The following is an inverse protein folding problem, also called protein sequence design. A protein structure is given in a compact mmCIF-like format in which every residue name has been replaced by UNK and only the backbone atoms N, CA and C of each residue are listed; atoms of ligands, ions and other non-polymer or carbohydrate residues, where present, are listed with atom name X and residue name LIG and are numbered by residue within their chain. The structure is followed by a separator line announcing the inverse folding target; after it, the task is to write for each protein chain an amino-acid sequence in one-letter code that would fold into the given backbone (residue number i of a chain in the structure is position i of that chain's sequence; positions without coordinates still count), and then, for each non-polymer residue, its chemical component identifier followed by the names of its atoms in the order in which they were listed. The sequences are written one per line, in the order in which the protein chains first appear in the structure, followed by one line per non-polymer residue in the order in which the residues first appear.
data_IF_120159122166
#
_entry.id   IF_120159122166
#
_cell.length_a   1.000
_cell.length_b   1.000
_cell.length_c   1.000
_cell.angle_alpha   90.00
_cell.angle_beta   90.00
_cell.angle_gamma   90.00
#
_symmetry.space_group_name_H-M   'P 1'
#
loop_
_entity.id
_entity.type
_entity.pdbx_description
1 polymer ?
#
# COMPACT_ATOMS: atom_id res chain seq x y z
N UNK A 1 -72.72 5.91 -3.16
CA UNK A 1 -72.68 4.78 -4.74
C UNK A 1 -71.29 3.95 -4.37
N UNK A 2 -71.94 2.95 -3.74
CA UNK A 2 -71.43 1.62 -4.47
C UNK A 2 -70.61 1.09 -4.86
N UNK A 3 -69.77 -0.13 -5.15
CA UNK A 3 -69.45 -1.10 -3.59
C UNK A 3 -68.40 -2.06 -4.69
N UNK A 4 -67.16 -2.66 -3.88
CA UNK A 4 -67.30 -4.03 -3.78
C UNK A 4 -66.84 -4.72 -4.76
N UNK A 5 -65.64 -5.50 -5.28
CA UNK A 5 -65.44 -6.56 -4.34
C UNK A 5 -64.07 -6.95 -4.53
N UNK A 6 -63.49 -7.54 -3.36
CA UNK A 6 -63.14 -8.97 -2.87
C UNK A 6 -62.38 -10.09 -3.93
N UNK A 7 -61.65 -10.72 -3.43
CA UNK A 7 -60.96 -11.34 -2.30
C UNK A 7 -59.99 -12.45 -2.23
N UNK A 8 -59.23 -13.05 -1.31
CA UNK A 8 -58.69 -14.20 -0.95
C UNK A 8 -57.33 -14.29 -1.33
N UNK A 9 -56.17 -14.71 -0.73
CA UNK A 9 -55.69 -15.43 0.56
C UNK A 9 -55.17 -16.40 0.13
N UNK A 10 -54.23 -17.54 0.91
CA UNK A 10 -53.88 -18.47 1.55
C UNK A 10 -52.32 -18.63 0.92
N UNK A 11 -51.21 -19.34 1.10
CA UNK A 11 -50.69 -20.17 2.02
C UNK A 11 -50.39 -21.63 1.89
N UNK A 12 -49.30 -22.01 1.98
CA UNK A 12 -48.57 -23.02 2.28
C UNK A 12 -47.12 -24.00 1.92
N UNK A 13 -46.39 -23.76 2.18
CA UNK A 13 -45.40 -25.20 3.30
C UNK A 13 -45.22 -26.02 2.77
N UNK A 14 -44.14 -26.25 3.30
CA UNK A 14 -43.11 -27.59 3.24
C UNK A 14 -41.75 -27.59 2.55
N UNK A 15 -40.73 -27.95 2.52
CA UNK A 15 -40.04 -28.94 3.61
C UNK A 15 -39.32 -29.82 3.18
N UNK A 16 -38.15 -29.87 3.67
CA UNK A 16 -37.02 -30.99 3.28
C UNK A 16 -36.29 -31.27 2.35
N UNK A 17 -34.49 -31.11 2.41
CA UNK A 17 -33.28 -31.76 2.52
C UNK A 17 -33.55 -33.17 2.41
N UNK A 18 -31.78 -33.65 2.17
CA UNK A 18 -31.21 -34.63 2.03
C UNK A 18 -30.68 -34.87 -0.02
N UNK A 19 -29.37 -35.07 0.09
CA UNK A 19 -28.54 -35.89 0.85
C UNK A 19 -27.51 -36.07 -0.54
N UNK A 20 -26.09 -35.32 -0.64
CA UNK A 20 -25.13 -36.24 -0.18
C UNK A 20 -24.69 -37.46 -1.52
N UNK A 21 -23.40 -37.74 -1.32
CA UNK A 21 -22.50 -39.00 -2.29
C UNK A 21 -21.97 -38.93 -3.92
N UNK A 22 -21.38 -37.99 -3.98
CA UNK A 22 -19.40 -39.14 -3.85
C UNK A 22 -19.96 -40.20 -6.16
N UNK A 23 -18.73 -40.15 -6.44
CA UNK A 23 -17.60 -39.75 -6.92
C UNK A 23 -17.30 -40.65 -8.11
N UNK A 24 -15.79 -39.96 -8.46
CA UNK A 24 -15.22 -41.26 -9.70
C UNK A 24 -15.64 -41.03 -11.15
N UNK A 25 -14.16 -40.75 -11.85
CA UNK A 25 -13.19 -41.37 -12.41
C UNK A 25 -14.16 -41.63 -14.48
N UNK A 26 -13.24 -40.87 -15.09
CA UNK A 26 -12.48 -41.85 -16.16
C UNK A 26 -11.76 -40.79 -17.37
N UNK A 27 -10.37 -40.91 -17.41
CA UNK A 27 -9.39 -40.46 -18.28
C UNK A 27 -9.56 -41.30 -19.72
N UNK A 28 -8.34 -41.23 -20.77
CA UNK A 28 -7.68 -39.69 -21.18
C UNK A 28 -8.19 -39.95 -22.76
N UNK A 29 -7.44 -39.37 -23.84
CA UNK A 29 -6.22 -39.45 -23.96
C UNK A 29 -5.74 -38.14 -24.37
N UNK A 30 -3.84 -38.70 -24.55
CA UNK A 30 -2.88 -37.60 -24.47
C UNK A 30 -2.33 -36.86 -26.19
N UNK A 31 -2.22 -35.87 -25.90
CA UNK A 31 -0.45 -35.60 -27.30
C UNK A 31 0.65 -34.87 -26.22
N UNK A 32 1.43 -35.68 -26.48
CA UNK A 32 3.02 -35.10 -25.67
C UNK A 32 3.68 -33.95 -26.78
N UNK A 33 4.12 -32.97 -26.56
CA UNK A 33 5.63 -32.56 -27.34
C UNK A 33 6.51 -32.52 -25.60
N UNK A 34 7.62 -32.77 -26.05
CA UNK A 34 8.54 -32.83 -24.99
C UNK A 34 10.30 -31.77 -25.46
N UNK A 35 10.63 -31.52 -24.35
CA UNK A 35 12.27 -31.18 -23.86
C UNK A 35 12.37 -29.36 -23.80
N UNK A 36 13.63 -29.42 -22.82
CA UNK A 36 14.80 -30.18 -22.50
C UNK A 36 15.46 -30.09 -20.95
N UNK A 37 15.64 -31.49 -20.44
CA UNK A 37 16.11 -31.34 -19.10
C UNK A 37 17.55 -31.11 -19.13
N UNK A 38 18.33 -29.88 -18.04
CA UNK A 38 19.53 -29.91 -17.52
C UNK A 38 19.46 -29.92 -16.31
N UNK A 39 20.63 -30.92 -15.85
CA UNK A 39 21.16 -31.83 -14.49
C UNK A 39 22.29 -31.27 -14.58
N UNK A 40 22.52 -30.46 -13.28
CA UNK A 40 23.97 -30.05 -12.75
C UNK A 40 24.07 -30.94 -11.74
N UNK A 41 25.19 -31.93 -11.90
CA UNK A 41 25.67 -32.60 -11.15
C UNK A 41 26.19 -31.97 -9.50
N UNK A 42 26.18 -32.57 -8.27
CA UNK A 42 26.95 -32.48 -6.99
C UNK A 42 28.07 -33.17 -7.17
N UNK A 43 29.21 -32.94 -6.78
CA UNK A 43 30.34 -33.39 -5.69
C UNK A 43 29.61 -34.32 -4.68
N UNK A 44 30.19 -36.06 -4.53
CA UNK A 44 30.25 -36.35 -3.50
C UNK A 44 31.11 -35.90 -2.51
N UNK A 45 30.91 -35.58 -1.11
CA UNK A 45 32.17 -36.04 0.16
C UNK A 45 31.46 -36.88 1.09
N UNK A 46 32.23 -37.55 1.69
CA UNK A 46 32.17 -38.46 2.77
C UNK A 46 32.20 -37.71 4.14
N UNK A 47 31.48 -38.57 5.18
CA UNK A 47 31.24 -37.37 6.21
C UNK A 47 32.36 -37.79 7.12
N UNK A 48 32.38 -36.54 8.17
CA UNK A 48 32.04 -37.14 9.76
C UNK A 48 31.72 -35.90 10.60
N UNK A 49 31.24 -36.43 11.57
CA UNK A 49 30.50 -35.26 12.58
C UNK A 49 30.78 -34.65 13.22
N UNK A 50 30.71 -33.25 13.59
CA UNK A 50 30.81 -32.21 15.09
C UNK A 50 29.69 -31.71 14.68
N UNK A 51 29.00 -31.13 15.82
CA UNK A 51 28.59 -30.31 16.23
C UNK A 51 28.97 -28.46 16.62
N UNK A 52 28.25 -27.44 16.50
CA UNK A 52 27.82 -26.48 16.58
C UNK A 52 27.96 -25.77 14.98
N UNK A 53 28.26 -24.06 15.32
CA UNK A 53 26.91 -23.27 15.44
C UNK A 53 25.85 -23.01 14.68
N UNK A 54 24.61 -23.10 14.84
CA UNK A 54 23.50 -22.50 13.58
C UNK A 54 23.77 -20.99 13.57
N UNK A 55 24.15 -21.34 11.63
CA UNK A 55 24.84 -20.30 10.71
C UNK A 55 23.19 -20.04 10.13
N UNK A 56 22.56 -18.95 10.42
CA UNK A 56 21.52 -18.21 9.66
C UNK A 56 21.97 -17.77 8.72
N UNK A 57 21.60 -18.10 7.55
CA UNK A 57 22.03 -17.60 5.93
C UNK A 57 21.12 -16.48 6.28
N UNK A 58 21.82 -15.40 5.88
CA UNK A 58 21.04 -14.72 5.22
C UNK A 58 20.98 -15.09 3.51
N UNK A 59 20.14 -15.24 3.00
CA UNK A 59 20.01 -15.28 1.87
C UNK A 59 19.82 -13.70 1.10
N UNK A 60 20.81 -13.97 0.04
CA UNK A 60 20.56 -12.88 -1.22
C UNK A 60 19.46 -12.66 -1.59
N UNK A 61 19.35 -11.44 -1.86
CA UNK A 61 17.61 -10.83 -1.99
C UNK A 61 17.85 -10.93 -3.64
N UNK A 62 16.88 -12.18 -4.35
CA UNK A 62 17.55 -12.12 -5.62
C UNK A 62 16.52 -11.12 -6.26
N UNK A 63 17.07 -10.76 -7.68
CA UNK A 63 16.43 -9.68 -8.74
C UNK A 63 15.20 -9.70 -8.91
N UNK A 64 14.33 -9.13 -7.90
CA UNK A 64 12.91 -8.89 -8.86
C UNK A 64 12.19 -8.33 -9.86
N UNK A 65 11.93 -8.56 -10.83
CA UNK A 65 11.40 -8.40 -12.10
C UNK A 65 9.64 -7.68 -11.66
N UNK A 66 9.43 -6.58 -11.42
CA UNK A 66 7.79 -5.95 -11.08
C UNK A 66 7.19 -5.52 -12.26
N UNK A 67 6.14 -5.43 -12.74
CA UNK A 67 4.95 -5.49 -13.66
C UNK A 67 5.40 -3.82 -13.85
N UNK A 68 5.54 -3.29 -15.22
CA UNK A 68 5.16 -1.88 -15.37
C UNK A 68 3.82 -0.88 -15.18
N UNK A 69 4.13 0.08 -14.58
CA UNK A 69 2.76 1.09 -14.58
C UNK A 69 3.53 2.66 -15.07
N UNK A 70 2.61 2.09 -15.96
CA UNK A 70 2.73 4.05 -17.16
C UNK A 70 1.90 4.68 -16.26
N UNK A 71 2.41 5.85 -15.81
CA UNK A 71 1.95 7.12 -15.24
C UNK A 71 2.49 8.24 -16.15
N UNK A 72 0.88 8.80 -16.59
CA UNK A 72 1.14 10.02 -16.93
C UNK A 72 0.33 11.28 -16.41
N UNK A 73 0.71 12.33 -16.14
CA UNK A 73 -0.52 13.07 -16.26
C UNK A 73 -0.41 14.17 -14.52
N UNK A 74 -0.18 15.54 -14.24
CA UNK A 74 -0.49 16.88 -13.54
C UNK A 74 -0.15 16.20 -12.30
N UNK A 75 0.54 17.25 -12.08
CA UNK A 75 1.20 17.23 -10.61
C UNK A 75 0.91 18.97 -10.38
N UNK A 76 -0.01 19.26 -11.01
CA UNK A 76 -0.27 20.80 -10.60
C UNK A 76 -1.52 20.95 -9.87
N UNK A 77 -1.77 21.85 -8.52
CA UNK A 77 -2.49 22.26 -7.30
C UNK A 77 -2.44 21.26 -6.17
N UNK A 78 -1.32 20.77 -5.50
CA UNK A 78 -1.60 20.54 -4.02
C UNK A 78 -1.53 22.00 -3.12
N UNK A 79 -1.84 22.10 -2.29
CA UNK A 79 -1.80 22.78 -0.96
C UNK A 79 0.03 22.62 -0.47
N UNK A 80 1.08 23.34 -0.99
CA UNK A 80 1.86 23.31 -0.44
C UNK A 80 2.11 23.35 1.08
N UNK A 81 2.25 21.96 1.82
CA UNK A 81 3.07 22.44 2.70
C UNK A 81 4.32 22.69 2.87
N UNK A 82 4.28 23.93 3.22
CA UNK A 82 5.94 24.53 2.92
C UNK A 82 6.77 23.59 3.57
N UNK A 83 7.45 22.76 2.84
CA UNK A 83 8.76 22.18 3.32
C UNK A 83 9.99 23.49 3.43
N UNK A 84 9.95 23.59 4.49
CA UNK A 84 11.86 24.57 4.83
C UNK A 84 12.37 23.88 3.75
N UNK A 85 12.54 24.75 2.95
CA UNK A 85 13.87 24.67 1.94
C UNK A 85 15.25 24.60 2.68
N UNK A 86 16.10 24.26 3.60
CA UNK A 86 17.52 24.33 3.96
C UNK A 86 17.88 24.78 2.73
N UNK A 87 18.71 25.94 2.67
CA UNK A 87 19.50 26.99 1.86
C UNK A 87 21.01 25.66 1.57
N UNK A 88 21.32 25.71 0.35
CA UNK A 88 22.82 24.82 0.58
C UNK A 88 23.97 25.18 1.39
N UNK A 89 23.52 26.50 2.07
CA UNK A 89 24.94 26.78 3.31
C UNK A 89 23.96 26.63 4.46
N UNK A 90 23.10 25.97 4.81
CA UNK A 90 22.38 25.49 6.02
C UNK A 90 22.84 24.12 6.51
N UNK A 91 23.80 23.93 7.53
CA UNK A 91 24.56 22.97 7.64
C UNK A 91 23.36 21.87 7.82
N UNK A 92 23.09 21.15 6.84
CA UNK A 92 22.04 19.83 7.03
C UNK A 92 22.10 18.74 8.21
N UNK A 93 21.51 19.14 9.01
CA UNK A 93 21.31 18.47 9.90
C UNK A 93 21.36 17.01 10.08
N UNK A 94 22.02 16.31 10.71
CA UNK A 94 22.66 15.11 10.50
C UNK A 94 21.46 13.81 10.54
N UNK A 95 21.42 13.39 9.19
CA UNK A 95 20.05 12.94 8.82
C UNK A 95 20.42 11.03 9.23
N UNK A 96 21.47 11.05 10.35
CA UNK A 96 21.69 9.90 11.15
C UNK A 96 20.53 9.14 11.45
N UNK A 97 20.52 7.87 11.56
CA UNK A 97 19.94 6.60 12.36
C UNK A 97 19.74 7.15 13.77
N UNK A 98 21.31 7.50 13.96
CA UNK A 98 21.28 8.01 15.71
C UNK A 98 20.71 8.97 16.27
N UNK A 99 20.57 10.26 15.40
CA UNK A 99 20.29 11.57 15.63
C UNK A 99 18.31 11.42 15.78
N UNK A 100 18.38 10.68 14.59
CA UNK A 100 16.21 10.35 14.44
C UNK A 100 16.53 9.67 15.36
N UNK A 101 16.65 8.46 15.58
CA UNK A 101 16.36 7.83 17.32
C UNK A 101 16.43 8.71 18.18
N UNK A 102 17.12 9.71 18.70
CA UNK A 102 17.14 10.91 19.60
C UNK A 102 16.03 11.51 19.77
N UNK A 103 15.82 12.39 18.39
CA UNK A 103 15.01 13.31 18.09
C UNK A 103 13.20 12.28 18.52
N UNK A 104 13.17 11.14 17.60
CA UNK A 104 12.14 10.25 18.70
C UNK A 104 12.01 10.05 19.98
N UNK A 105 13.06 9.95 20.49
CA UNK A 105 13.19 9.40 22.00
C UNK A 105 12.64 10.47 22.55
N UNK A 106 13.24 12.11 22.43
CA UNK A 106 12.85 13.34 23.02
C UNK A 106 11.12 13.67 22.78
N UNK A 107 11.13 13.24 21.50
CA UNK A 107 9.42 13.39 21.69
C UNK A 107 8.36 12.33 22.37
N UNK A 108 9.21 11.60 22.90
CA UNK A 108 8.97 10.40 23.38
C UNK A 108 7.50 9.60 22.32
N UNK A 109 7.70 9.55 21.40
CA UNK A 109 7.27 8.74 20.68
C UNK A 109 7.89 7.34 19.97
N UNK A 110 6.78 6.28 21.57
CA UNK A 110 6.53 4.90 20.80
C UNK A 110 5.71 4.27 20.50
N UNK A 111 6.36 2.96 19.52
CA UNK A 111 5.31 2.45 18.90
C UNK A 111 4.12 1.64 19.85
N UNK A 112 5.24 0.69 20.92
CA UNK A 112 4.13 0.24 21.40
C UNK A 112 3.09 1.17 21.94
N UNK A 113 3.05 2.27 22.78
CA UNK A 113 1.97 3.34 23.20
C UNK A 113 1.08 3.73 21.27
N UNK A 114 1.93 3.26 20.59
CA UNK A 114 0.91 3.89 19.48
C UNK A 114 -0.08 2.14 19.08
N UNK A 115 0.77 1.28 19.32
CA UNK A 115 -0.27 0.13 18.99
C UNK A 115 -1.23 -0.09 20.16
N UNK A 116 -1.20 -0.03 21.67
CA UNK A 116 -1.95 -0.34 22.50
C UNK A 116 -3.01 1.11 21.91
N UNK A 117 -2.74 2.26 21.68
CA UNK A 117 -3.87 3.11 21.32
C UNK A 117 -3.72 4.30 22.53
N UNK A 118 -2.63 4.30 22.95
CA UNK A 118 -2.64 5.24 24.51
C UNK A 118 -1.91 6.50 24.03
N UNK A 119 -0.98 6.61 22.48
CA UNK A 119 -0.41 7.81 22.04
C UNK A 119 -0.96 7.82 20.63
N UNK A 120 -0.84 9.00 20.43
CA UNK A 120 -1.25 9.67 18.80
C UNK A 120 0.36 9.73 18.27
N UNK A 121 0.37 9.64 17.23
CA UNK A 121 1.81 9.78 15.99
C UNK A 121 1.99 10.72 15.68
N UNK A 122 3.16 11.48 16.67
CA UNK A 122 3.52 12.87 15.91
C UNK A 122 3.88 13.11 14.21
N UNK A 123 3.26 14.25 13.99
CA UNK A 123 3.46 15.16 12.77
C UNK A 123 4.76 15.20 12.19
N UNK A 124 5.46 14.32 12.25
CA UNK A 124 7.02 14.04 11.82
C UNK A 124 7.41 13.57 10.36
N UNK A 125 7.69 14.27 9.33
CA UNK A 125 7.54 13.89 8.16
C UNK A 125 8.64 14.15 7.62
N UNK A 126 10.14 12.98 7.56
CA UNK A 126 11.26 13.24 7.25
C UNK A 126 11.42 13.49 5.58
N UNK A 127 11.87 14.22 5.16
CA UNK A 127 12.45 14.36 3.87
C UNK A 127 12.94 12.93 2.94
N UNK A 128 13.52 12.34 3.73
CA UNK A 128 14.19 11.29 3.21
C UNK A 128 14.77 10.21 4.74
N UNK A 129 14.96 9.17 3.92
CA UNK A 129 15.33 8.08 4.92
C UNK A 129 16.51 8.47 5.44
N UNK A 130 17.14 7.88 6.80
CA UNK A 130 18.72 8.36 7.05
C UNK A 130 19.58 7.31 6.15
N UNK A 131 20.73 8.06 6.17
CA UNK A 131 21.57 7.46 5.05
C UNK A 131 22.23 6.22 5.75
N UNK A 132 22.61 6.47 6.73
CA UNK A 132 23.33 5.01 7.92
C UNK A 132 21.97 4.32 8.09
N UNK A 133 21.03 4.51 7.29
CA UNK A 133 20.24 3.40 8.11
C UNK A 133 20.22 1.72 8.02
N UNK A 134 21.12 1.67 6.71
CA UNK A 134 21.34 0.14 6.20
C UNK A 134 22.41 -0.29 7.51
N UNK A 135 23.38 0.63 7.53
CA UNK A 135 24.52 0.35 8.46
C UNK A 135 24.15 -0.11 9.94
N UNK A 136 22.78 0.15 10.37
CA UNK A 136 22.21 -0.94 11.67
C UNK A 136 22.50 -2.42 11.87
N UNK A 137 22.96 -2.36 12.81
CA UNK A 137 23.55 -4.17 12.96
C UNK A 137 21.90 -4.48 13.57
N UNK A 138 21.65 -3.68 14.53
CA UNK A 138 20.56 -4.09 15.49
C UNK A 138 19.40 -4.51 14.73
N UNK A 139 19.08 -5.44 14.02
CA UNK A 139 17.45 -5.66 12.93
C UNK A 139 16.16 -5.20 13.98
N UNK A 140 15.76 -5.14 14.87
CA UNK A 140 14.42 -4.71 15.81
C UNK A 140 14.59 -3.18 15.84
N UNK A 141 15.98 -2.51 16.33
CA UNK A 141 16.25 -0.96 16.17
C UNK A 141 15.95 -0.81 14.91
N UNK A 142 16.63 -1.03 13.83
CA UNK A 142 16.03 -0.88 12.35
C UNK A 142 14.96 -0.77 11.86
N UNK A 143 14.09 -1.74 12.09
CA UNK A 143 12.55 -1.74 12.13
C UNK A 143 11.85 -1.05 13.15
N UNK A 144 12.29 -0.56 14.05
CA UNK A 144 11.40 0.62 14.77
C UNK A 144 11.58 1.91 14.17
N UNK A 145 12.58 2.10 13.76
CA UNK A 145 13.13 3.52 13.29
C UNK A 145 12.74 3.40 11.90
N UNK A 146 12.38 2.45 11.49
CA UNK A 146 11.94 2.45 9.56
C UNK A 146 10.12 2.83 9.84
N UNK A 147 9.92 1.99 10.95
CA UNK A 147 8.11 2.38 11.36
C UNK A 147 7.53 3.31 11.61
N UNK A 148 8.46 4.33 12.93
CA UNK A 148 7.89 5.38 13.21
C UNK A 148 8.26 6.37 12.08
N UNK A 149 9.24 6.33 10.95
CA UNK A 149 9.60 7.19 10.02
C UNK A 149 8.43 7.00 8.56
N UNK A 150 7.89 5.82 8.63
CA UNK A 150 6.67 5.08 7.61
C UNK A 150 5.20 6.01 7.83
N UNK A 151 5.02 5.28 9.10
CA UNK A 151 3.89 5.79 9.50
C UNK A 151 3.32 6.54 9.66
N UNK A 152 3.67 8.19 10.30
CA UNK A 152 3.05 9.17 9.71
C UNK A 152 2.56 9.83 8.60
N UNK A 153 3.39 9.33 7.68
CA UNK A 153 3.48 9.69 6.21
C UNK A 153 2.09 8.80 5.42
N UNK A 154 1.76 7.60 6.02
CA UNK A 154 0.63 6.76 5.67
C UNK A 154 -0.65 7.55 6.32
N UNK A 155 -0.33 8.09 7.97
CA UNK A 155 -1.86 8.48 7.92
C UNK A 155 -1.80 9.64 7.52
N UNK A 156 -0.68 10.78 7.28
CA UNK A 156 -0.65 12.04 6.51
C UNK A 156 -1.83 11.64 5.39
N UNK A 157 -1.52 10.80 4.77
CA UNK A 157 -1.95 10.50 3.30
C UNK A 157 -3.29 9.75 3.45
N UNK A 158 -3.74 9.63 4.54
CA UNK A 158 -4.95 8.69 4.59
C UNK A 158 -5.90 10.03 5.22
N UNK A 159 -4.91 11.05 5.80
CA UNK A 159 -6.36 12.04 6.20
C UNK A 159 -6.37 13.28 5.14
N UNK A 160 -5.92 13.15 3.99
CA UNK A 160 -5.69 14.12 2.82
C UNK A 160 -6.73 13.15 2.37
N UNK A 161 -6.66 12.12 2.44
CA UNK A 161 -7.95 10.73 1.34
C UNK A 161 -9.79 11.44 2.47
N UNK A 162 -9.20 10.93 3.51
CA UNK A 162 -10.80 11.37 4.39
C UNK A 162 -11.53 12.83 4.07
N UNK A 163 -10.15 13.87 4.53
CA UNK A 163 -10.78 15.18 4.11
C UNK A 163 -11.42 15.31 2.45
N UNK A 164 -10.74 15.42 1.63
CA UNK A 164 -11.32 14.56 -0.14
C UNK A 164 -12.66 13.57 -0.07
N UNK A 165 -12.75 12.79 0.64
CA UNK A 165 -14.21 12.13 0.88
C UNK A 165 -14.76 12.27 1.33
N UNK A 166 -14.73 13.28 2.43
CA UNK A 166 -15.97 14.04 3.25
C UNK A 166 -16.56 15.28 2.17
N UNK A 167 -15.42 15.59 1.86
CA UNK A 167 -15.95 17.43 0.76
C UNK A 167 -16.85 16.61 -0.02
N UNK A 168 -16.47 15.33 -1.07
CA UNK A 168 -17.64 14.56 -2.27
C UNK A 168 -18.26 14.03 -2.05
N UNK A 169 -18.74 13.44 -0.35
CA UNK A 169 -19.89 13.19 0.30
C UNK A 169 -20.80 14.50 0.27
N UNK A 170 -20.27 15.67 0.63
CA UNK A 170 -20.96 17.14 1.28
C UNK A 170 -21.66 17.39 -0.08
N UNK A 171 -20.68 17.34 -1.53
CA UNK A 171 -20.85 18.17 -3.08
C UNK A 171 -22.05 17.25 -2.98
N UNK A 172 -21.93 15.46 -3.33
CA UNK A 172 -22.70 14.70 -3.40
C UNK A 172 -24.38 15.37 -3.14
N UNK A 173 -24.40 15.59 -1.75
CA UNK A 173 -25.65 15.95 -1.07
C UNK A 173 -26.14 16.81 -1.61
N UNK A 174 -25.43 18.18 -1.76
CA UNK A 174 -25.84 19.00 -2.17
C UNK A 174 -26.90 19.03 -3.98
N UNK A 175 -25.78 18.10 -4.39
CA UNK A 175 -26.44 18.24 -5.66
C UNK A 175 -27.52 17.50 -6.14
N UNK A 176 -27.75 16.10 -4.81
CA UNK A 176 -29.14 15.61 -4.41
C UNK A 176 -30.20 16.25 -4.34
N UNK A 177 -30.42 17.58 -3.96
CA UNK A 177 -30.80 18.60 -3.04
C UNK A 177 -31.16 19.44 -4.22
N UNK A 178 -30.90 19.15 -5.22
CA UNK A 178 -31.06 20.47 -6.63
C UNK A 178 -30.12 21.61 -6.63
N UNK A 179 -28.95 21.71 -5.50
CA UNK A 179 -28.65 22.71 -5.24
C UNK A 179 -27.37 23.19 -6.01
N UNK A 180 -27.47 24.08 -6.74
CA UNK A 180 -26.27 24.73 -8.03
C UNK A 180 -24.82 24.63 -7.17
N UNK A 181 -23.69 23.91 -7.35
CA UNK A 181 -22.83 24.16 -6.68
C UNK A 181 -21.55 25.42 -6.98
N UNK A 182 -21.20 26.34 -6.20
CA UNK A 182 -20.32 27.16 -6.59
C UNK A 182 -18.70 26.78 -7.44
N UNK A 183 -18.61 27.91 -8.29
CA UNK A 183 -17.60 27.82 -9.36
C UNK A 183 -15.88 27.02 -9.00
N UNK A 184 -15.90 27.50 -7.52
CA UNK A 184 -15.06 26.85 -6.79
C UNK A 184 -14.75 24.91 -6.06
N UNK A 185 -16.12 24.57 -6.46
CA UNK A 185 -16.23 23.10 -5.92
C UNK A 185 -16.46 22.83 -7.27
N UNK A 186 -17.09 23.18 -8.32
CA UNK A 186 -17.15 23.05 -9.53
C UNK A 186 -15.83 22.55 -10.08
N UNK A 187 -14.49 23.44 -10.07
CA UNK A 187 -13.42 23.30 -10.52
C UNK A 187 -12.43 22.11 -9.66
N UNK A 188 -12.66 22.18 -7.97
CA UNK A 188 -12.23 20.85 -7.70
C UNK A 188 -12.76 19.63 -8.26
N UNK A 189 -13.55 19.60 -8.43
CA UNK A 189 -14.31 18.25 -9.02
C UNK A 189 -14.01 18.01 -10.54
N UNK A 190 -13.67 18.73 -10.64
CA UNK A 190 -12.21 18.70 -12.34
C UNK A 190 -11.24 17.78 -11.89
N UNK A 191 -10.74 18.73 -10.58
CA UNK A 191 -9.18 18.26 -10.42
C UNK A 191 -9.43 17.22 -9.81
N UNK A 192 -10.53 17.13 -9.34
CA UNK A 192 -10.49 15.35 -8.41
C UNK A 192 -10.78 14.29 -9.27
N UNK A 193 -11.62 14.33 -10.56
CA UNK A 193 -11.83 13.29 -11.72
C UNK A 193 -10.50 13.55 -12.51
N UNK A 194 -10.05 14.17 -12.84
CA UNK A 194 -8.33 14.06 -13.36
C UNK A 194 -7.71 13.22 -12.18
N UNK A 195 -7.27 13.41 -10.86
CA UNK A 195 -6.51 12.86 -10.13
C UNK A 195 -6.88 11.53 -9.47
N UNK A 196 -8.31 10.99 -9.61
CA UNK A 196 -8.21 9.92 -9.78
C UNK A 196 -9.06 9.08 -10.80
N UNK A 197 -8.69 9.58 -11.95
CA UNK A 197 -9.07 9.08 -13.52
C UNK A 197 -10.59 8.77 -13.46
N UNK A 198 -11.45 9.12 -12.77
CA UNK A 198 -12.60 9.14 -13.15
C UNK A 198 -13.27 10.26 -14.11
N UNK A 199 -14.31 10.00 -14.83
CA UNK A 199 -15.05 10.95 -15.95
C UNK A 199 -15.22 11.61 -14.77
N UNK A 200 -15.48 12.91 -15.60
CA UNK A 200 -16.11 14.49 -14.74
C UNK A 200 -17.95 14.31 -14.79
N UNK A 201 -18.25 14.59 -13.68
CA UNK A 201 -19.56 14.35 -13.00
C UNK A 201 -19.96 13.64 -12.61
N UNK A 202 -18.85 12.63 -12.15
CA UNK A 202 -19.51 11.08 -11.92
C UNK A 202 -18.57 11.20 -10.30
N UNK A 203 -18.96 11.50 -9.28
CA UNK A 203 -18.92 12.08 -8.00
C UNK A 203 -19.13 10.51 -7.34
N UNK A 204 -20.41 9.62 -7.16
CA UNK A 204 -20.39 8.55 -6.62
C UNK A 204 -18.75 7.53 -6.84
N UNK A 205 -18.56 7.38 -8.40
CA UNK A 205 -17.22 6.68 -8.81
C UNK A 205 -16.01 7.66 -7.85
N UNK A 206 -16.15 8.65 -7.75
CA UNK A 206 -15.28 9.42 -7.61
C UNK A 206 -14.91 9.00 -5.51
N UNK A 207 -16.13 9.25 -4.94
CA UNK A 207 -16.12 8.67 -3.48
C UNK A 207 -15.95 6.76 -3.42
N UNK A 208 -16.22 5.96 -4.10
CA UNK A 208 -15.35 4.93 -4.68
C UNK A 208 -13.71 4.69 -4.01
N UNK A 209 -13.57 5.39 -4.91
CA UNK A 209 -11.67 5.38 -5.14
C UNK A 209 -10.82 6.38 -4.69
N UNK A 210 -11.80 7.33 -3.75
CA UNK A 210 -10.92 8.42 -3.21
C UNK A 210 -11.39 7.36 -1.40
N UNK A 211 -10.54 6.52 -1.11
CA UNK A 211 -10.82 5.99 0.29
C UNK A 211 -9.29 5.05 0.83
N UNK A 212 -9.00 5.19 2.06
CA UNK A 212 -8.28 4.74 2.49
C UNK A 212 -7.52 3.81 2.20
N UNK A 213 -6.19 3.72 2.62
CA UNK A 213 -4.95 2.84 2.59
C UNK A 213 -4.72 1.89 4.07
N UNK A 214 -5.42 1.04 3.98
CA UNK A 214 -5.24 0.71 5.54
C UNK A 214 -3.44 0.02 6.10
N UNK A 215 -2.79 0.84 7.55
CA UNK A 215 -1.70 1.50 8.12
C UNK A 215 -1.13 0.16 8.02
N UNK A 216 -1.63 -1.16 8.20
CA UNK A 216 -0.75 -2.21 8.38
C UNK A 216 0.04 -2.58 6.94
N UNK A 217 -1.09 -2.73 5.95
CA UNK A 217 -0.70 -3.53 4.48
C UNK A 217 0.48 -2.06 3.87
N UNK A 218 0.15 -0.65 3.72
CA UNK A 218 0.93 0.08 3.44
C UNK A 218 2.49 0.04 4.17
N UNK A 219 2.48 0.02 5.30
CA UNK A 219 3.60 -0.45 6.12
C UNK A 219 4.35 -1.80 5.81
N UNK A 220 3.64 -2.89 5.47
CA UNK A 220 4.22 -3.74 5.49
C UNK A 220 4.83 -4.00 3.52
N UNK A 221 3.83 -3.09 2.95
CA UNK A 221 4.45 -3.00 1.49
C UNK A 221 5.34 -2.02 1.64
N UNK A 222 5.51 -0.81 2.29
CA UNK A 222 6.93 -0.52 2.45
C UNK A 222 8.26 -1.15 2.86
N UNK A 223 7.98 -1.68 3.94
CA UNK A 223 9.12 -2.96 4.22
C UNK A 223 9.34 -3.58 3.14
N UNK A 224 9.07 -4.33 2.81
CA UNK A 224 8.88 -5.69 1.61
C UNK A 224 9.77 -4.91 0.14
N UNK A 225 9.02 -3.63 -0.28
CA UNK A 225 9.45 -2.92 -1.59
C UNK A 225 10.47 -1.74 -0.98
N UNK A 226 11.07 -1.73 0.20
CA UNK A 226 12.16 -0.66 0.20
C UNK A 226 13.31 -1.51 1.18
N UNK A 227 13.16 -2.71 1.55
CA UNK A 227 13.95 -3.92 2.28
C UNK A 227 14.24 -2.84 3.13
N UNK A 228 12.85 -2.48 4.05
CA UNK A 228 13.16 -1.85 5.39
C UNK A 228 13.89 -0.67 5.33
N UNK A 229 13.77 0.05 4.61
CA UNK A 229 14.15 1.36 4.38
C UNK A 229 15.68 1.71 3.12
N UNK A 230 16.56 0.65 3.47
CA UNK A 230 17.92 -0.31 2.85
C UNK A 230 18.41 0.04 1.48
N UNK A 231 17.24 -0.07 1.23
CA UNK A 231 17.34 -0.03 -0.52
C UNK A 231 18.45 1.00 -1.05
N UNK A 232 18.85 1.32 -2.11
CA UNK A 232 19.15 2.02 -2.69
C UNK A 232 18.28 3.11 -3.50
N UNK A 233 17.30 2.78 -3.86
CA UNK A 233 16.34 3.29 -4.17
C UNK A 233 15.37 4.46 -3.29
N UNK A 234 15.16 3.50 -1.83
CA UNK A 234 14.65 4.69 -1.22
C UNK A 234 15.31 5.44 -0.74
N UNK A 235 16.80 5.45 -0.36
CA UNK A 235 18.00 6.38 0.30
C UNK A 235 17.97 7.44 -0.74
N UNK A 236 17.88 6.74 -2.01
CA UNK A 236 18.86 8.14 -3.51
C UNK A 236 17.58 8.38 -4.00
N UNK A 237 16.41 8.09 -3.86
CA UNK A 237 15.17 8.39 -4.71
C UNK A 237 14.28 8.66 -3.81
N UNK A 238 13.78 8.59 -2.67
CA UNK A 238 12.96 8.07 -1.47
C UNK A 238 11.85 7.19 -2.38
N UNK A 239 12.39 6.32 -2.88
CA UNK A 239 11.02 5.34 -3.46
C UNK A 239 10.83 4.25 -2.54
N UNK A 240 9.70 4.45 -1.94
CA UNK A 240 9.84 3.48 -1.08
C UNK A 240 8.45 2.40 -1.39
N UNK A 241 7.98 2.53 -2.27
CA UNK A 241 6.85 1.60 -2.75
C UNK A 241 6.91 0.63 -3.79
N UNK A 242 8.50 0.64 -4.36
CA UNK A 242 8.36 0.31 -5.76
C UNK A 242 8.17 0.70 -6.93
N UNK A 243 7.65 1.86 -6.96
CA UNK A 243 6.70 2.31 -8.44
C UNK A 243 7.81 2.59 -9.29
N UNK A 244 7.54 1.99 -10.57
CA UNK A 244 7.89 2.47 -11.80
C UNK A 244 7.85 3.37 -12.58
N UNK A 245 8.60 4.12 -13.44
CA UNK A 245 8.42 4.88 -14.45
C UNK A 245 9.15 5.04 -16.19
N UNK A 246 8.27 5.25 -16.65
CA UNK A 246 9.05 5.34 -18.39
C UNK A 246 9.54 6.33 -18.73
N UNK A 247 9.22 7.14 -18.04
CA UNK A 247 9.34 8.83 -18.46
C UNK A 247 10.60 9.11 -18.62
N UNK A 248 11.21 10.10 -19.86
CA UNK A 248 12.31 10.53 -19.38
C UNK A 248 12.79 11.52 -18.68
N UNK A 249 13.74 11.88 -18.26
CA UNK A 249 14.82 12.50 -17.14
C UNK A 249 14.13 11.78 -15.70
N UNK A 250 13.21 11.65 -15.55
CA UNK A 250 12.39 11.06 -13.95
C UNK A 250 13.31 9.85 -13.61
N UNK A 251 13.56 9.45 -12.63
CA UNK A 251 13.38 8.21 -11.98
C UNK A 251 15.12 7.45 -12.13
N UNK A 252 15.71 6.46 -11.01
CA UNK A 252 16.53 6.17 -10.90
C UNK A 252 16.69 4.55 -12.20
N UNK A 253 17.85 4.67 -12.74
CA UNK A 253 17.84 3.09 -13.55
C UNK A 253 18.39 1.72 -12.79
N UNK A 254 18.02 0.74 -12.42
CA UNK A 254 18.62 -0.35 -11.98
C UNK A 254 19.84 -0.93 -12.78
N UNK A 255 20.48 -1.30 -12.07
CA UNK A 255 21.86 -1.49 -11.84
C UNK A 255 22.07 -2.52 -13.10
N UNK A 256 21.05 -3.70 -12.85
CA UNK A 256 21.03 -5.05 -13.68
C UNK A 256 20.02 -4.87 -14.47
N UNK A 257 19.46 -3.27 -15.28
CA UNK A 257 18.38 -3.87 -16.03
C UNK A 257 18.74 -4.70 -17.67
N UNK A 258 17.73 -5.50 -17.51
CA UNK A 258 18.29 -6.49 -19.11
C UNK A 258 17.96 -5.94 -20.52
N UNK A 259 18.40 -5.97 -21.10
CA UNK A 259 18.83 -5.38 -22.42
C UNK A 259 17.72 -5.12 -23.21
N UNK A 260 17.09 -4.12 -23.31
CA UNK A 260 16.34 -3.64 -24.06
C UNK A 260 14.94 -3.22 -23.09
N UNK A 261 15.27 -2.90 -21.67
CA UNK A 261 13.98 -2.42 -21.08
C UNK A 261 14.47 -1.29 -20.80
N UNK A 262 13.35 -0.25 -20.90
CA UNK A 262 13.45 1.23 -20.46
C UNK A 262 12.98 1.67 -19.18
N UNK A 263 12.21 1.01 -18.33
CA UNK A 263 11.97 1.62 -16.82
C UNK A 263 13.07 1.70 -15.75
N UNK A 264 12.51 2.76 -15.35
CA UNK A 264 13.56 3.25 -14.23
C UNK A 264 12.45 3.30 -13.10
N UNK A 265 13.18 3.17 -11.70
CA UNK A 265 12.22 3.38 -10.63
C UNK A 265 12.22 4.75 -10.53
N UNK A 266 10.61 5.31 -10.10
CA UNK A 266 10.41 6.75 -9.70
C UNK A 266 11.01 7.41 -8.61
N UNK A 267 12.06 8.53 -8.84
CA UNK A 267 12.21 9.36 -7.79
C UNK A 267 11.26 10.33 -7.03
N UNK A 268 11.32 10.57 -5.74
CA UNK A 268 10.29 11.52 -5.32
C UNK A 268 11.16 12.57 -4.80
N UNK A 269 10.87 13.80 -4.90
CA UNK A 269 11.24 14.86 -3.54
C UNK A 269 10.95 14.60 -2.16
N UNK A 270 10.37 13.90 -1.71
CA UNK A 270 10.16 13.58 -0.47
C UNK A 270 9.82 12.41 -0.42
N UNK A 271 9.60 11.90 1.11
CA UNK A 271 8.83 10.37 1.23
C UNK A 271 7.59 10.35 1.33
N UNK A 272 7.15 11.71 1.53
CA UNK A 272 5.92 11.92 1.92
C UNK A 272 5.31 11.47 0.04
N UNK A 273 5.95 12.13 -0.66
CA UNK A 273 5.37 12.31 -2.35
C UNK A 273 5.48 11.11 -2.65
N UNK A 274 6.21 10.05 -2.06
CA UNK A 274 6.31 8.74 -2.48
C UNK A 274 5.21 7.93 -1.98
N UNK A 275 4.83 8.13 -0.58
CA UNK A 275 3.27 7.63 -0.07
C UNK A 275 1.92 7.95 -1.26
N UNK A 276 1.79 9.26 -1.40
CA UNK A 276 0.73 10.20 -1.71
C UNK A 276 0.60 9.59 -3.22
N UNK A 277 2.06 8.91 -3.96
CA UNK A 277 1.90 8.29 -5.53
C UNK A 277 1.41 6.76 -5.27
N UNK A 278 2.35 6.11 -3.62
CA UNK A 278 1.78 4.98 -3.83
C UNK A 278 -0.17 4.84 -3.62
N UNK A 279 -0.59 5.40 -2.47
CA UNK A 279 -1.96 5.62 -2.51
C UNK A 279 -2.61 6.30 -3.74
N UNK A 280 -2.48 6.86 -4.46
CA UNK A 280 -3.02 7.29 -5.88
C UNK A 280 -2.87 6.16 -6.53
N UNK A 281 -1.72 5.43 -6.70
CA UNK A 281 -1.35 3.58 -7.60
C UNK A 281 -2.73 3.26 -7.45
N UNK A 282 -2.84 2.78 -5.56
CA UNK A 282 -3.79 1.97 -5.44
C UNK A 282 -5.64 2.07 -5.59
N UNK A 283 -5.50 3.74 -5.57
CA UNK A 283 -6.81 4.05 -5.77
C UNK A 283 -7.06 4.37 -7.34
N UNK A 284 -6.08 4.36 -8.08
CA UNK A 284 -6.65 4.41 -9.34
C UNK A 284 -6.26 3.13 -10.59
N UNK A 285 -4.97 2.63 -10.34
CA UNK A 285 -4.93 1.73 -11.53
C UNK A 285 -5.73 0.91 -11.02
N UNK A 286 -5.85 0.19 -12.81
CA UNK A 286 -7.11 -0.89 -13.28
C UNK A 286 -6.90 -2.59 -12.10
N UNK A 287 -5.55 -2.87 -11.97
CA UNK A 287 -5.25 -4.18 -11.50
C UNK A 287 -5.64 -3.77 -9.69
N UNK A 288 -5.75 -3.07 -9.00
CA UNK A 288 -6.38 -2.75 -8.09
C UNK A 288 -8.09 -2.31 -7.83
N UNK A 289 -8.31 -2.47 -9.46
CA UNK A 289 -9.89 -3.11 -8.79
C UNK A 289 -10.77 -3.32 -7.61
N UNK A 290 -10.39 -4.37 -7.76
CA UNK A 290 -10.37 -5.72 -7.00
C UNK A 290 -10.43 -5.14 -5.77
N UNK A 291 -9.21 -4.90 -5.31
CA UNK A 291 -9.08 -4.05 -3.85
C UNK A 291 -10.25 -3.00 -3.57
N UNK A 292 -10.05 -2.07 -4.45
CA UNK A 292 -11.24 -0.74 -4.34
C UNK A 292 -12.77 -1.97 -4.29
N UNK A 293 -13.15 -2.86 -5.08
CA UNK A 293 -14.53 -3.23 -4.52
C UNK A 293 -14.71 -3.73 -3.42
N UNK A 294 -13.64 -4.51 -2.62
CA UNK A 294 -13.21 -4.60 -1.49
C UNK A 294 -13.90 -3.96 -0.36
N UNK A 295 -12.86 -2.87 -0.83
CA UNK A 295 -12.97 -1.70 -0.09
C UNK A 295 -14.29 -1.42 0.24
N UNK A 296 -15.21 -1.02 -1.04
CA UNK A 296 -16.01 -0.25 -1.09
C UNK A 296 -16.91 -1.47 -0.28
N UNK A 297 -17.11 -2.69 -0.41
CA UNK A 297 -18.03 -3.76 0.01
C UNK A 297 -18.00 -3.58 1.86
N UNK A 298 -16.60 -3.43 2.43
CA UNK A 298 -16.45 -3.14 3.85
C UNK A 298 -16.98 -1.86 4.66
N UNK A 299 -17.12 -1.27 3.14
CA UNK A 299 -17.48 0.29 4.22
C UNK A 299 -18.99 0.02 4.24
N UNK A 300 -20.32 -0.55 2.75
CA UNK A 300 -21.49 -0.96 3.15
C UNK A 300 -22.06 -1.45 3.94
N UNK A 301 -21.31 -2.68 4.79
CA UNK A 301 -21.16 -3.86 5.45
C UNK A 301 -20.83 -2.94 7.27
N UNK A 302 -19.87 -1.55 7.29
CA UNK A 302 -19.79 -0.80 8.22
C UNK A 302 -18.63 -1.47 8.67
N UNK A 303 -17.59 -2.47 8.10
CA UNK A 303 -16.49 -3.24 8.27
C UNK A 303 -15.36 -2.13 8.48
N UNK A 304 -14.52 -2.12 9.21
CA UNK A 304 -13.51 -1.34 9.70
C UNK A 304 -12.18 -1.83 8.36
N UNK A 305 -11.92 -1.06 7.53
CA UNK A 305 -11.41 -1.68 6.13
C UNK A 305 -9.71 -1.65 6.79
N UNK A 306 -8.99 -2.90 7.28
CA UNK A 306 -7.97 -3.26 7.63
C UNK A 306 -7.02 -4.07 7.10
N UNK A 307 -5.71 -4.65 6.77
CA UNK A 307 -4.74 -4.62 5.85
C UNK A 307 -5.02 -6.08 5.52
N UNK A 308 -5.68 -6.90 6.37
CA UNK A 308 -5.75 -8.23 6.24
C UNK A 308 -7.19 -8.53 5.28
N UNK A 309 -7.97 -7.73 5.10
CA UNK A 309 -9.03 -8.03 4.71
C UNK A 309 -9.13 -7.75 3.21
N UNK A 310 -7.28 -6.71 2.37
CA UNK A 310 -6.95 -5.95 1.46
C UNK A 310 -6.13 -6.84 0.99
N UNK A 311 -5.29 -7.33 1.78
CA UNK A 311 -3.88 -7.79 1.44
C UNK A 311 -4.06 -9.47 0.56
N UNK A 312 -5.02 -9.90 0.23
CA UNK A 312 -5.31 -10.77 -0.98
C UNK A 312 -5.42 -10.37 -2.14
N UNK A 313 -6.32 -9.24 -2.38
CA UNK A 313 -6.50 -8.66 -3.70
C UNK A 313 -5.18 -7.42 -4.28
N UNK A 314 -4.18 -7.95 -3.96
CA UNK A 314 -2.49 -7.89 -4.37
C UNK A 314 -1.67 -8.84 -5.00
N UNK A 315 -2.49 -9.37 -5.05
CA UNK A 315 -1.25 -10.67 -6.36
C UNK A 315 -0.86 -9.67 -7.62
N UNK A 316 -1.38 -8.60 -8.21
CA UNK A 316 -0.69 -8.03 -9.33
C UNK A 316 0.39 -6.83 -8.66
N UNK A 317 0.64 -6.65 -7.32
CA UNK A 317 1.88 -5.72 -7.48
C UNK A 317 2.56 -6.76 -7.46
N UNK A 318 3.01 -7.51 -7.22
CA UNK A 318 4.40 -8.31 -7.61
C UNK A 318 4.60 -9.29 -8.24
N UNK A 319 5.03 -9.42 -9.81
CA UNK A 319 5.48 -10.84 -10.47
C UNK A 319 5.07 -12.16 -9.28
N UNK A 320 5.79 -11.89 -8.31
CA UNK A 320 5.60 -13.09 -7.27
C UNK A 320 4.51 -13.14 -6.56
N UNK A 321 3.21 -12.62 -7.28
CA UNK A 321 1.98 -13.24 -7.34
C UNK A 321 1.27 -13.45 -5.33
N UNK A 322 1.09 -14.47 -5.32
CA UNK A 322 0.62 -15.16 -3.95
C UNK A 322 1.54 -15.42 -3.02
N UNK A 323 2.55 -15.26 -3.36
CA UNK A 323 4.09 -15.50 -2.80
C UNK A 323 4.19 -13.99 -1.82
N UNK A 324 3.77 -13.15 -2.61
CA UNK A 324 4.05 -11.66 -2.31
C UNK A 324 3.11 -11.34 -1.37
N UNK A 325 1.51 -12.12 -1.69
CA UNK A 325 0.41 -11.70 -0.60
C UNK A 325 1.03 -12.10 0.57
N UNK A 326 1.28 -13.61 0.42
CA UNK A 326 2.00 -14.38 1.79
C UNK A 326 3.06 -13.56 2.69
N UNK A 327 4.12 -12.98 1.66
CA UNK A 327 5.06 -12.43 2.44
C UNK A 327 4.74 -11.32 2.93
N UNK A 328 3.66 -10.34 2.93
CA UNK A 328 2.67 -9.14 3.02
C UNK A 328 2.14 -9.78 4.75
N UNK A 329 1.47 -10.67 4.50
CA UNK A 329 0.87 -11.56 5.63
C UNK A 329 2.17 -11.86 6.95
N UNK A 330 3.00 -12.43 6.57
CA UNK A 330 3.76 -12.38 7.38
C UNK A 330 4.37 -11.42 8.41
N UNK A 331 4.43 -10.67 7.18
CA UNK A 331 5.21 -9.05 7.96
C UNK A 331 4.04 -8.18 8.63
N UNK A 332 2.73 -8.50 7.90
CA UNK A 332 1.91 -7.96 9.19
C UNK A 332 1.60 -8.64 10.61
N UNK A 333 1.73 -10.05 10.41
CA UNK A 333 1.68 -10.67 11.62
C UNK A 333 2.79 -10.67 12.59
N UNK A 334 4.36 -10.59 12.08
CA UNK A 334 5.53 -11.23 12.75
C UNK A 334 5.77 -9.72 13.83
N UNK A 335 5.42 -8.45 12.99
CA UNK A 335 5.50 -6.72 13.15
C UNK A 335 4.16 -6.48 14.29
N UNK A 336 3.11 -6.95 14.20
CA UNK A 336 1.74 -6.89 15.07
C UNK A 336 1.20 -5.66 14.14
N UNK A 337 1.46 -5.28 13.08
CA UNK A 337 0.87 -4.45 11.98
C UNK A 337 -0.10 -3.91 12.20
N UNK A 338 -1.25 -4.91 12.23
CA UNK A 338 -2.51 -5.02 12.77
C UNK A 338 -3.47 -4.07 13.73
N UNK A 339 -2.50 -3.93 14.78
CA UNK A 339 -2.77 -2.80 15.85
C UNK A 339 -2.80 -1.07 15.60
N UNK A 340 -1.76 -1.03 14.11
CA UNK A 340 -1.87 0.29 13.82
C UNK A 340 -2.67 0.66 12.80
N UNK A 341 -3.32 -0.03 12.65
CA UNK A 341 -4.83 0.44 11.45
C UNK A 341 -5.51 1.55 11.79
N UNK A 342 -5.38 1.50 13.82
CA UNK A 342 -5.79 2.78 14.46
C UNK A 342 -6.02 3.66 14.79
N UNK A 343 -4.51 3.75 14.13
CA UNK A 343 -3.37 4.88 14.32
C UNK A 343 -3.78 5.97 14.23
N UNK A 344 -3.66 7.14 14.62
CA UNK A 344 -4.49 8.43 14.00
C UNK A 344 -2.82 9.29 14.32
N UNK A 345 -2.54 10.66 13.59
CA UNK A 345 -1.90 11.58 14.09
C UNK A 345 -2.28 12.44 14.97
N UNK A 346 -1.23 13.15 16.05
CA UNK A 346 -1.96 14.10 16.65
C UNK A 346 -2.48 15.22 16.26
N UNK A 347 -2.82 15.67 16.92
CA UNK A 347 -3.81 16.98 16.47
C UNK A 347 -3.39 18.28 16.17
N UNK A 348 -2.30 18.04 16.74
CA UNK A 348 -1.25 19.49 17.32
C UNK A 348 -2.59 20.27 18.21
N UNK A 349 -1.63 20.66 19.01
CA UNK A 349 -1.96 21.90 20.18
C UNK A 349 -1.30 22.98 19.68
#
# INVERSE_FOLDING_TARGET
MIRMFERIALLTAGGLVSGMVAAAILYPPEQTTARPTAVLAQPKSTGVASRAPVAVTVAAVPKQRFLPIKARGSETLLSEVSVRKLDAHDPVPDNSAENLARTFSEMGYDLDSVRSGDQQVPRVFLASIPYDLAELRQVQRKKSLFFKTVLPLILQVNEEIRQDRARLWKLQTRLNKGEKLAARDRLWLIVMAERYKVKRGNIPELIKRADIIPVSLALAQAAEESGWGTSRFAREANAMFGQWTTADGVGLVPKNRDDGKTHKIRSFKSLLHSARAYARNLNTHRAYRKMRIMRQQLRQQGVPIQGHHLVETLTSYSERGEDYVKGLRAIIAVNKLRHLDRAELNNGA
#
